data_IF_940443524721
#
_entry.id   IF_940443524721
#
_cell.length_a   1.000
_cell.length_b   1.000
_cell.length_c   1.000
_cell.angle_alpha   90.00
_cell.angle_beta   90.00
_cell.angle_gamma   90.00
#
_symmetry.space_group_name_H-M   'P 1'
#
loop_
_entity.id
_entity.type
_entity.pdbx_description
1 polymer ?
#
# COMPACT_ATOMS: atom_id res chain seq x y z
N UNK A 1 47.65 19.88 -25.72
CA UNK A 1 47.37 20.00 -24.08
C UNK A 1 45.84 19.93 -24.25
N UNK A 2 44.88 20.63 -25.34
CA UNK A 2 43.55 20.62 -25.30
C UNK A 2 42.83 19.23 -25.52
N UNK A 3 42.98 18.28 -26.07
CA UNK A 3 42.44 17.38 -26.34
C UNK A 3 42.33 16.04 -24.72
N UNK A 4 42.49 16.40 -23.35
CA UNK A 4 42.67 15.98 -22.12
C UNK A 4 41.11 16.36 -21.73
N UNK A 5 40.91 17.51 -21.69
CA UNK A 5 39.66 17.78 -21.29
C UNK A 5 38.63 17.09 -21.69
N UNK A 6 38.13 16.50 -23.02
CA UNK A 6 37.04 16.44 -23.46
C UNK A 6 36.80 14.68 -22.77
N UNK A 7 37.76 14.18 -22.42
CA UNK A 7 37.63 12.51 -22.16
C UNK A 7 37.05 12.76 -20.27
N UNK A 8 37.57 13.58 -19.98
CA UNK A 8 37.11 13.43 -18.59
C UNK A 8 35.83 14.22 -18.54
N UNK A 9 34.75 14.54 -19.45
CA UNK A 9 33.56 15.10 -18.79
C UNK A 9 32.27 13.90 -19.82
N UNK A 10 33.04 12.68 -20.39
CA UNK A 10 31.97 12.01 -20.71
C UNK A 10 32.01 10.25 -19.43
N UNK A 11 33.30 10.78 -18.50
CA UNK A 11 33.27 9.66 -17.52
C UNK A 11 31.99 10.30 -16.33
N UNK A 12 32.13 11.46 -16.43
CA UNK A 12 31.15 12.20 -14.91
C UNK A 12 29.32 11.86 -15.46
N UNK A 13 29.39 11.54 -16.89
CA UNK A 13 27.70 11.17 -16.75
C UNK A 13 27.22 9.75 -16.81
N UNK A 14 28.33 8.38 -16.04
CA UNK A 14 28.03 7.29 -15.88
C UNK A 14 27.43 7.05 -14.52
N UNK A 15 27.03 8.08 -13.73
CA UNK A 15 26.76 7.70 -12.43
C UNK A 15 25.11 8.80 -11.72
N UNK A 16 24.31 7.83 -12.71
CA UNK A 16 22.97 8.14 -11.65
C UNK A 16 22.03 6.81 -12.76
N UNK A 17 23.09 5.72 -12.62
CA UNK A 17 21.95 4.33 -12.77
C UNK A 17 21.34 4.50 -11.18
N UNK A 18 20.20 5.14 -10.61
CA UNK A 18 19.57 5.21 -9.38
C UNK A 18 19.10 3.34 -9.46
N UNK A 19 20.07 2.78 -8.43
CA UNK A 19 19.67 1.75 -8.05
C UNK A 19 18.18 2.02 -7.59
N UNK A 20 17.43 1.04 -7.85
CA UNK A 20 15.67 1.48 -7.01
C UNK A 20 15.90 0.51 -5.89
N UNK A 21 14.58 0.36 -5.15
CA UNK A 21 14.77 -0.16 -4.21
C UNK A 21 13.16 -1.06 -4.53
N UNK A 22 13.95 -2.35 -3.68
CA UNK A 22 12.69 -3.50 -4.02
C UNK A 22 12.13 -4.07 -2.70
N UNK A 23 10.66 -4.13 -2.85
CA UNK A 23 9.62 -4.06 -1.79
C UNK A 23 8.93 -5.54 -1.84
N UNK A 24 8.51 -6.10 -1.51
CA UNK A 24 7.14 -7.26 -1.73
C UNK A 24 6.28 -6.91 -0.39
N UNK A 25 4.98 -6.58 -0.92
CA UNK A 25 3.69 -7.06 -0.42
C UNK A 25 3.33 -8.76 -0.16
N UNK A 26 3.78 -9.71 -0.41
CA UNK A 26 3.53 -10.86 0.10
C UNK A 26 3.65 -11.05 1.34
N UNK A 27 1.85 -11.34 1.90
CA UNK A 27 1.57 -11.39 3.22
C UNK A 27 1.51 -12.74 4.03
N UNK A 28 2.23 -12.97 5.34
CA UNK A 28 2.39 -14.20 5.56
C UNK A 28 0.88 -14.90 6.35
N UNK A 29 1.08 -16.38 6.19
CA UNK A 29 -0.60 -17.02 6.80
C UNK A 29 -1.26 -16.49 7.86
N UNK A 30 -0.60 -16.19 8.70
CA UNK A 30 -0.93 -15.35 10.00
C UNK A 30 -1.26 -13.29 9.29
N UNK A 31 -1.41 -12.76 8.50
CA UNK A 31 -1.44 -11.84 8.72
C UNK A 31 -2.44 -11.84 7.35
N UNK A 32 -3.84 -12.22 7.67
CA UNK A 32 -4.67 -12.42 6.73
C UNK A 32 -5.66 -11.07 6.41
N UNK A 33 -5.96 -10.64 5.27
CA UNK A 33 -7.26 -9.64 4.81
C UNK A 33 -8.44 -10.14 5.05
N UNK A 34 -9.30 -9.61 5.68
CA UNK A 34 -10.40 -10.30 5.87
C UNK A 34 -11.66 -8.88 5.73
N UNK A 35 -12.62 -9.44 5.30
CA UNK A 35 -14.15 -7.90 4.81
C UNK A 35 -14.56 -8.48 6.28
N UNK A 36 -15.93 -7.42 6.47
CA UNK A 36 -16.67 -7.29 7.72
C UNK A 36 -17.81 -8.04 7.31
N UNK A 37 -18.37 -8.20 6.45
CA UNK A 37 -19.68 -8.60 5.87
C UNK A 37 -20.30 -9.44 6.51
N UNK A 38 -21.67 -9.02 7.35
CA UNK A 38 -22.40 -9.13 8.63
C UNK A 38 -23.25 -10.22 7.57
N UNK A 39 -23.13 -11.44 7.94
CA UNK A 39 -24.26 -12.56 8.48
C UNK A 39 -23.61 -14.18 9.07
N UNK A 40 -21.96 -13.82 9.17
CA UNK A 40 -21.41 -15.25 10.16
C UNK A 40 -20.00 -14.48 10.66
N UNK A 41 -20.08 -13.59 10.84
CA UNK A 41 -18.44 -13.59 11.57
C UNK A 41 -17.44 -12.67 9.72
N UNK A 42 -16.41 -12.19 10.25
CA UNK A 42 -15.41 -11.96 9.40
C UNK A 42 -15.08 -13.07 8.71
N UNK A 43 -15.29 -12.55 7.00
CA UNK A 43 -14.92 -13.52 6.15
C UNK A 43 -13.12 -13.13 5.36
N UNK A 44 -12.22 -14.00 5.36
CA UNK A 44 -11.26 -13.56 4.20
C UNK A 44 -11.83 -13.28 2.90
N UNK A 45 -10.74 -12.49 2.28
CA UNK A 45 -11.02 -11.84 1.12
C UNK A 45 -10.90 -12.89 -0.01
N UNK A 46 -12.09 -13.35 -0.33
CA UNK A 46 -12.18 -14.57 -1.51
C UNK A 46 -11.21 -14.66 -2.37
N UNK A 47 -11.73 -15.23 -3.46
CA UNK A 47 -10.94 -16.23 -4.49
C UNK A 47 -10.98 -15.02 -5.72
N UNK A 48 -9.94 -14.72 -6.52
CA UNK A 48 -10.29 -13.58 -7.68
C UNK A 48 -12.05 -13.22 -8.89
N UNK A 49 -12.76 -13.86 -8.64
CA UNK A 49 -13.84 -13.69 -8.81
C UNK A 49 -14.79 -12.34 -8.63
N UNK A 50 -14.49 -11.69 -6.95
CA UNK A 50 -14.67 -10.51 -6.93
C UNK A 50 -13.38 -10.20 -6.56
N UNK A 51 -12.37 -9.46 -7.15
CA UNK A 51 -10.93 -9.65 -7.32
C UNK A 51 -10.51 -8.22 -5.94
N UNK A 52 -9.69 -8.41 -5.15
CA UNK A 52 -9.22 -7.40 -4.20
C UNK A 52 -7.83 -6.85 -4.46
N UNK A 53 -7.87 -5.57 -4.94
CA UNK A 53 -6.79 -4.84 -4.79
C UNK A 53 -5.73 -4.15 -3.82
N UNK A 54 -5.20 -4.00 -4.04
CA UNK A 54 -3.92 -3.66 -2.66
C UNK A 54 -2.66 -2.46 -3.42
N UNK A 55 -2.44 -1.59 -2.27
CA UNK A 55 -1.96 -0.19 -3.16
C UNK A 55 -0.72 -0.07 -2.12
N UNK A 56 0.29 -0.12 -2.18
CA UNK A 56 1.69 0.66 -1.31
C UNK A 56 1.69 1.98 -1.69
N UNK A 57 1.16 2.78 -0.24
CA UNK A 57 1.83 4.46 0.22
C UNK A 57 2.66 4.31 1.11
N UNK A 58 3.33 5.59 0.94
CA UNK A 58 4.78 5.75 1.58
C UNK A 58 4.63 7.11 2.04
N UNK A 59 5.45 7.59 3.25
CA UNK A 59 5.59 8.87 4.07
C UNK A 59 6.76 8.90 4.75
N UNK A 60 6.93 10.07 5.06
CA UNK A 60 8.38 10.11 6.37
C UNK A 60 8.04 9.53 7.37
N UNK A 61 9.32 8.95 7.55
CA UNK A 61 9.26 8.16 8.79
C UNK A 61 9.22 8.11 10.27
N UNK A 62 8.62 9.86 10.22
CA UNK A 62 7.82 10.62 11.01
C UNK A 62 6.59 10.85 11.62
N UNK A 63 5.94 10.07 10.35
CA UNK A 63 4.21 9.38 10.43
C UNK A 63 4.16 8.54 11.36
N UNK A 64 3.44 8.22 12.02
CA UNK A 64 3.65 7.02 13.08
C UNK A 64 1.81 6.49 13.26
N UNK A 65 1.24 7.24 12.44
CA UNK A 65 -0.17 6.93 12.53
C UNK A 65 -0.90 7.46 11.30
N UNK A 66 -2.06 6.77 11.50
CA UNK A 66 -3.38 7.03 9.87
C UNK A 66 -4.69 7.47 10.96
N UNK A 67 -5.09 8.24 10.37
CA UNK A 67 -6.69 8.54 10.79
C UNK A 67 -7.45 7.46 10.64
N UNK A 68 -8.64 7.12 11.71
CA UNK A 68 -9.46 5.82 11.15
C UNK A 68 -10.34 6.42 9.97
N UNK A 69 -10.61 7.32 9.66
CA UNK A 69 -11.47 7.62 8.51
C UNK A 69 -10.37 7.72 7.10
N UNK A 70 -9.00 7.49 7.38
CA UNK A 70 -8.19 7.14 5.93
C UNK A 70 -8.36 8.77 5.41
N UNK A 71 -8.58 9.37 5.88
CA UNK A 71 -8.46 10.99 4.80
C UNK A 71 -7.33 11.24 4.68
N UNK A 72 -6.26 11.35 5.89
CA UNK A 72 -4.72 11.51 5.96
C UNK A 72 -4.47 10.84 4.48
N UNK A 73 -4.68 10.00 3.78
CA UNK A 73 -4.48 8.92 2.63
C UNK A 73 -4.54 10.26 1.18
N UNK A 74 -5.23 10.69 1.49
CA UNK A 74 -5.58 11.67 0.69
C UNK A 74 -4.85 12.98 0.30
N UNK A 75 -4.11 13.09 1.53
CA UNK A 75 -3.15 14.67 1.65
C UNK A 75 -1.99 14.17 1.03
N UNK A 76 -1.19 15.33 0.94
CA UNK A 76 0.06 14.84 0.35
C UNK A 76 1.29 14.45 1.06
N UNK A 77 0.77 14.06 2.39
CA UNK A 77 1.84 13.50 3.40
C UNK A 77 2.30 12.02 2.69
N UNK A 78 0.97 11.04 2.30
CA UNK A 78 1.07 9.92 2.03
C UNK A 78 1.68 10.41 0.55
N UNK A 79 2.77 9.36 -0.37
CA UNK A 79 1.88 9.25 -1.89
C UNK A 79 2.41 7.90 -2.45
N UNK A 80 1.79 7.55 -3.19
CA UNK A 80 1.48 6.30 -3.85
C UNK A 80 2.74 5.94 -5.01
N UNK A 81 3.15 4.90 -4.50
CA UNK A 81 4.54 4.34 -5.25
C UNK A 81 4.28 4.12 -6.94
N UNK A 82 3.26 3.99 -6.96
CA UNK A 82 2.87 3.97 -8.78
C UNK A 82 3.29 2.62 -9.10
N UNK A 83 3.84 2.13 -9.01
CA UNK A 83 4.03 0.21 -9.36
C UNK A 83 4.12 -0.61 -7.84
N UNK A 84 3.78 -0.04 -6.57
CA UNK A 84 2.80 -0.96 -5.45
C UNK A 84 1.91 -1.64 -5.75
N UNK A 85 1.43 -2.41 -6.93
CA UNK A 85 0.20 -3.20 -6.49
C UNK A 85 0.23 -4.94 -6.22
N UNK A 86 -0.93 -5.08 -5.64
CA UNK A 86 -0.84 -6.43 -5.20
C UNK A 86 -2.54 -6.52 -5.95
N UNK A 87 -2.44 -8.39 -5.75
CA UNK A 87 -3.46 -8.89 -5.98
C UNK A 87 -3.94 -10.15 -5.04
N UNK A 88 -5.36 -10.34 -4.31
CA UNK A 88 -5.67 -11.33 -4.09
C UNK A 88 -5.24 -13.02 -4.68
N UNK A 89 -4.88 -13.85 -3.98
CA UNK A 89 -4.60 -14.80 -4.30
C UNK A 89 -5.50 -16.19 -4.02
N UNK A 90 -5.17 -17.30 -4.61
CA UNK A 90 -6.70 -18.54 -4.57
C UNK A 90 -6.53 -18.80 -3.01
N UNK A 91 -5.51 -18.27 -2.05
CA UNK A 91 -5.98 -18.87 -0.48
C UNK A 91 -6.18 -17.43 -0.36
N UNK A 92 -7.51 -17.73 0.64
CA UNK A 92 -8.49 -16.68 1.39
C UNK A 92 -7.67 -15.55 2.27
N UNK A 93 -8.06 -14.05 2.06
CA UNK A 93 -7.01 -13.60 2.68
C UNK A 93 -5.72 -13.29 2.24
N UNK A 94 -5.27 -13.95 1.51
CA UNK A 94 -3.78 -14.10 1.22
C UNK A 94 -3.78 -13.33 -0.19
N UNK A 95 -2.59 -12.14 -0.70
CA UNK A 95 -2.07 -11.67 -1.12
C UNK A 95 -0.82 -11.70 -1.98
N UNK A 96 -0.32 -11.04 -3.47
CA UNK A 96 0.86 -11.60 -3.85
C UNK A 96 0.93 -10.08 -4.74
N UNK A 97 2.09 -9.39 -4.71
CA UNK A 97 2.53 -8.32 -5.60
C UNK A 97 3.87 -8.85 -6.56
N UNK A 98 4.54 -10.24 -6.55
CA UNK A 98 5.86 -10.24 -6.54
C UNK A 98 6.72 -9.44 -6.28
N UNK A 99 7.86 -8.78 -6.96
CA UNK A 99 8.91 -7.55 -6.46
C UNK A 99 7.98 -6.15 -6.89
N UNK A 100 8.33 -4.94 -6.38
CA UNK A 100 7.93 -3.76 -6.83
C UNK A 100 9.11 -3.16 -6.14
N UNK A 101 9.51 -2.82 -7.84
CA UNK A 101 9.93 -1.74 -7.29
C UNK A 101 9.48 0.05 -7.06
N UNK A 102 10.66 0.11 -6.21
CA UNK A 102 10.08 1.72 -5.41
C UNK A 102 10.51 2.69 -6.18
N UNK A 103 9.76 2.98 -7.64
CA UNK A 103 10.59 4.33 -7.90
C UNK A 103 9.86 5.97 -7.46
N UNK A 104 8.58 5.66 -6.71
CA UNK A 104 8.23 6.82 -6.08
C UNK A 104 8.15 7.32 -4.90
N UNK A 105 8.69 7.97 -4.12
CA UNK A 105 8.11 8.01 -2.39
C UNK A 105 9.04 7.09 -1.57
N UNK A 106 9.61 6.61 -2.01
CA UNK A 106 10.88 5.42 -1.10
C UNK A 106 12.53 5.81 -1.26
N UNK A 107 13.37 6.54 -1.73
CA UNK A 107 14.18 6.86 -1.61
C UNK A 107 15.17 5.96 -1.45
N UNK A 108 16.26 5.13 -1.90
CA UNK A 108 17.33 4.06 -1.19
C UNK A 108 18.05 4.43 -0.23
N UNK A 109 17.94 3.76 0.87
CA UNK A 109 18.75 3.93 2.42
C UNK A 109 17.96 4.46 3.00
N UNK A 110 16.79 5.14 2.99
CA UNK A 110 15.50 6.00 3.65
C UNK A 110 14.67 5.18 4.02
N UNK A 111 14.85 5.08 5.24
CA UNK A 111 13.98 4.82 6.21
C UNK A 111 12.46 5.74 5.84
N UNK A 112 11.53 4.78 5.61
CA UNK A 112 10.34 5.57 5.42
C UNK A 112 8.90 4.82 6.02
N UNK A 113 7.90 5.52 6.60
CA UNK A 113 6.97 4.71 7.28
C UNK A 113 6.32 4.38 5.84
N UNK A 114 5.18 3.17 5.84
CA UNK A 114 4.26 2.94 4.87
C UNK A 114 2.86 2.38 5.13
N UNK A 115 2.37 2.06 4.68
CA UNK A 115 0.81 1.17 4.80
C UNK A 115 0.33 0.67 3.27
N UNK A 116 -0.38 -0.28 3.37
CA UNK A 116 -0.95 -0.99 2.53
C UNK A 116 -2.61 -0.57 2.59
N UNK A 117 -2.71 -0.16 1.79
CA UNK A 117 -4.34 -0.13 0.98
C UNK A 117 -5.16 -1.33 0.64
N UNK A 118 -6.16 -1.69 0.98
CA UNK A 118 -6.84 -2.86 0.04
C UNK A 118 -8.19 -2.13 0.05
N UNK A 119 -8.70 -2.73 -1.02
CA UNK A 119 -10.01 -2.42 -1.78
C UNK A 119 -10.81 -3.53 -2.94
N UNK A 120 -11.86 -3.71 -2.86
CA UNK A 120 -12.04 -3.86 -3.74
C UNK A 120 -12.41 -3.84 -5.31
N UNK A 121 -12.17 -4.81 -6.52
CA UNK A 121 -12.28 -4.27 -7.71
C UNK A 121 -13.45 -3.47 -8.35
N UNK A 122 -14.92 -3.51 -7.07
CA UNK A 122 -15.58 -2.60 -7.36
C UNK A 122 -15.62 -1.15 -7.97
N UNK A 123 -14.51 -0.39 -6.91
CA UNK A 123 -13.93 0.89 -7.06
C UNK A 123 -13.23 1.20 -8.17
N UNK A 124 -12.53 0.01 -8.63
CA UNK A 124 -11.39 0.47 -9.94
C UNK A 124 -10.59 0.35 -9.43
N UNK A 125 -9.50 0.29 -10.09
CA UNK A 125 -8.31 -0.93 -10.26
C UNK A 125 -7.41 0.14 -9.66
N UNK A 126 -7.03 1.44 -10.05
CA UNK A 126 -6.11 2.74 -9.69
C UNK A 126 -6.33 3.16 -8.51
N UNK A 127 -5.17 3.71 -7.72
CA UNK A 127 -5.51 4.64 -6.37
C UNK A 127 -6.28 5.77 -6.73
N UNK A 128 -5.92 6.36 -7.75
CA UNK A 128 -6.81 7.85 -8.01
C UNK A 128 -7.87 7.63 -8.28
N UNK A 129 -8.72 6.61 -8.58
CA UNK A 129 -9.85 6.01 -8.77
C UNK A 129 -10.86 5.41 -7.38
N UNK A 130 -10.23 5.17 -6.54
CA UNK A 130 -10.58 5.15 -5.23
C UNK A 130 -10.04 6.12 -3.75
N UNK A 131 -8.78 6.78 -4.22
CA UNK A 131 -8.60 8.17 -3.57
C UNK A 131 -9.60 9.23 -4.15
N UNK A 132 -10.63 9.05 -5.45
CA UNK A 132 -11.76 10.01 -5.35
C UNK A 132 -12.95 9.78 -5.40
N UNK A 133 -13.14 8.57 -4.78
CA UNK A 133 -14.50 7.95 -4.14
C UNK A 133 -14.28 7.67 -3.02
N UNK A 134 -13.08 7.67 -2.14
CA UNK A 134 -12.81 8.28 -0.89
C UNK A 134 -13.05 9.50 -0.26
N UNK A 135 -12.73 10.59 -1.24
CA UNK A 135 -12.99 12.26 -1.04
C UNK A 135 -14.48 12.25 -0.84
N UNK A 136 -14.08 12.72 0.54
CA UNK A 136 -15.68 13.17 1.44
C UNK A 136 -16.55 11.95 1.39
N UNK A 137 -15.31 11.14 1.64
CA UNK A 137 -16.64 9.78 2.83
C UNK A 137 -16.14 9.87 3.91
N UNK A 138 -16.79 8.91 4.82
CA UNK A 138 -16.71 9.03 6.32
C UNK A 138 -16.31 7.86 6.98
N UNK A 139 -15.87 7.04 7.97
CA UNK A 139 -15.52 6.09 8.23
C UNK A 139 -16.55 5.93 9.68
N UNK A 140 -17.26 5.33 9.97
CA UNK A 140 -17.82 4.95 11.15
C UNK A 140 -17.19 4.21 12.18
N UNK A 141 -16.14 3.44 12.12
CA UNK A 141 -15.75 2.40 12.59
C UNK A 141 -15.82 0.99 12.37
N UNK A 142 -17.38 0.47 11.46
CA UNK A 142 -17.91 -0.78 11.22
C UNK A 142 -18.26 -0.30 9.34
N UNK A 143 -18.12 0.83 8.81
CA UNK A 143 -18.68 1.07 7.67
C UNK A 143 -18.34 2.41 7.20
N UNK A 144 -18.39 2.32 5.78
CA UNK A 144 -17.88 3.21 5.16
C UNK A 144 -18.87 4.41 4.57
N UNK A 145 -19.24 5.33 4.42
CA UNK A 145 -20.76 5.96 4.09
C UNK A 145 -20.15 7.37 3.39
N UNK A 146 -21.27 8.16 2.77
CA UNK A 146 -20.79 9.09 1.85
C UNK A 146 -20.02 9.37 0.96
N UNK A 147 -19.21 10.20 0.59
CA UNK A 147 -18.28 10.52 -1.12
C UNK A 147 -18.76 9.56 -2.45
N UNK A 148 -17.96 8.64 -2.92
CA UNK A 148 -18.50 8.19 -4.15
C UNK A 148 -18.43 6.54 -3.58
N UNK A 149 -18.39 6.24 -2.29
CA UNK A 149 -18.13 4.55 -2.08
C UNK A 149 -19.88 4.28 -2.44
N UNK A 150 -20.28 3.23 -2.92
CA UNK A 150 -20.85 2.34 -2.92
C UNK A 150 -21.29 0.85 -2.38
N UNK A 151 -22.42 0.69 -1.95
CA UNK A 151 -22.59 -0.46 -1.39
C UNK A 151 -22.35 -1.56 -2.16
N UNK A 152 -22.01 -2.93 -1.26
CA UNK A 152 -21.05 -3.73 -2.06
C UNK A 152 -19.19 -3.49 -1.89
N UNK A 153 -18.64 -2.32 -1.85
CA UNK A 153 -17.95 -1.95 -2.29
C UNK A 153 -16.98 -1.71 -0.76
N UNK A 154 -16.15 -2.31 -1.02
CA UNK A 154 -14.78 -2.66 0.30
C UNK A 154 -13.70 -1.99 0.62
N UNK A 155 -13.43 -1.18 1.28
CA UNK A 155 -12.28 -0.82 1.46
C UNK A 155 -11.20 -0.68 3.17
N UNK A 156 -9.97 -0.96 3.02
CA UNK A 156 -9.62 -0.93 4.57
C UNK A 156 -7.93 -0.62 4.25
N UNK A 157 -7.00 -0.50 6.00
CA UNK A 157 -5.95 -0.31 5.17
C UNK A 157 -5.23 -0.74 6.35
N UNK A 158 -3.75 -1.12 6.66
CA UNK A 158 -2.86 -2.01 7.67
C UNK A 158 -2.62 -0.63 8.35
N UNK A 159 -2.11 -1.21 9.81
CA UNK A 159 -1.37 -0.16 10.79
C UNK A 159 -0.38 0.53 9.97
N UNK A 160 0.24 1.97 10.11
CA UNK A 160 1.51 2.32 9.77
C UNK A 160 2.33 1.37 10.14
N UNK A 161 3.32 1.13 9.55
CA UNK A 161 4.73 0.24 9.60
C UNK A 161 6.00 1.22 9.13
N UNK A 162 7.13 0.30 9.04
CA UNK A 162 8.22 1.28 8.40
C UNK A 162 9.35 0.73 8.44
N UNK A 163 10.32 1.26 7.20
CA UNK A 163 10.95 0.23 6.86
C UNK A 163 12.34 0.98 5.32
N UNK A 164 13.70 0.37 5.53
CA UNK A 164 14.33 0.73 4.29
C UNK A 164 14.62 0.29 3.41
N UNK A 165 14.30 0.75 1.93
CA UNK A 165 14.95 -0.48 1.13
C UNK A 165 16.26 -0.05 0.89
N UNK A 166 17.25 -0.89 0.61
CA UNK A 166 18.69 -1.18 0.79
C UNK A 166 19.10 -0.52 0.01
N UNK A 167 20.23 0.30 -0.07
CA UNK A 167 21.36 1.13 -0.64
C UNK A 167 21.97 0.37 -1.58
N UNK A 168 22.47 -1.29 -0.54
CA UNK A 168 23.25 -1.83 -1.19
C UNK A 168 22.96 -2.56 -2.56
N UNK A 169 21.45 -2.88 -2.85
CA UNK A 169 21.06 -3.28 -4.35
C UNK A 169 20.67 -4.86 -4.57
N UNK A 170 20.79 -4.88 -3.35
CA UNK A 170 20.60 -6.70 -3.48
C UNK A 170 18.88 -7.34 -2.62
N UNK A 171 18.72 -6.88 -1.63
CA UNK A 171 17.79 -7.30 -0.92
C UNK A 171 16.42 -6.59 -0.97
N UNK A 172 15.36 -7.54 -1.49
CA UNK A 172 14.26 -6.88 -1.40
C UNK A 172 13.82 -7.16 -0.02
N UNK A 173 13.43 -6.13 0.43
CA UNK A 173 12.26 -5.87 1.39
C UNK A 173 11.32 -6.00 1.62
N UNK A 174 10.61 -7.41 2.59
CA UNK A 174 9.22 -7.82 2.88
C UNK A 174 8.29 -6.98 3.99
N UNK A 175 7.28 -6.52 3.22
CA UNK A 175 6.40 -5.79 3.58
C UNK A 175 5.63 -6.51 4.70
N UNK A 176 5.44 -7.56 4.97
CA UNK A 176 5.27 -8.42 6.11
C UNK A 176 6.90 -9.29 6.32
N UNK A 177 6.08 -9.23 7.97
CA UNK A 177 7.24 -10.25 9.00
C UNK A 177 6.67 -10.81 9.88
N UNK A 178 7.54 -10.88 10.77
CA UNK A 178 7.00 -11.99 12.54
C UNK A 178 8.30 -10.73 13.39
N UNK A 179 9.52 -10.28 13.00
CA UNK A 179 10.19 -9.39 14.38
C UNK A 179 10.61 -8.48 12.95
N UNK A 180 10.81 -7.02 13.53
CA UNK A 180 11.86 -6.31 13.54
C UNK A 180 13.44 -6.57 13.30
N UNK A 181 14.46 -6.08 11.86
CA UNK A 181 15.28 -6.48 11.16
C UNK A 181 16.15 -4.96 11.10
N UNK A 182 16.94 -4.98 10.91
CA UNK A 182 17.81 -4.15 10.32
C UNK A 182 17.19 -2.80 9.38
N UNK A 183 16.32 -3.45 8.56
CA UNK A 183 15.58 -2.69 7.75
C UNK A 183 14.28 -2.06 7.69
N UNK A 184 13.67 -2.58 9.07
CA UNK A 184 12.35 -2.48 9.73
C UNK A 184 11.92 -3.19 10.74
N UNK A 185 10.96 -2.37 10.60
CA UNK A 185 9.47 -3.24 11.37
C UNK A 185 8.35 -3.43 10.31
N UNK A 186 8.31 -4.79 10.02
CA UNK A 186 7.75 -5.16 9.38
C UNK A 186 6.18 -5.07 9.64
N UNK A 187 4.97 -5.36 8.88
CA UNK A 187 3.44 -5.63 9.10
C UNK A 187 3.75 -6.99 9.82
N UNK A 188 3.22 -7.18 11.00
CA UNK A 188 2.67 -8.37 11.61
C UNK A 188 1.27 -8.94 11.94
N UNK A 189 0.39 -8.32 11.26
CA UNK A 189 -0.78 -8.46 11.49
C UNK A 189 -1.48 -7.97 9.98
N UNK A 190 -2.78 -8.83 9.55
CA UNK A 190 -3.36 -8.66 8.22
C UNK A 190 -4.22 -7.06 8.66
N UNK A 191 -5.27 -6.71 7.47
CA UNK A 191 -6.29 -5.50 8.17
C UNK A 191 -7.26 -6.54 7.48
N UNK A 192 -8.98 -5.34 8.14
CA UNK A 192 -10.38 -5.79 7.88
C UNK A 192 -10.31 -4.81 6.80
N UNK A 193 -11.33 -4.86 5.64
CA UNK A 193 -11.56 -4.13 4.52
C UNK A 193 -13.05 -4.06 5.02
N UNK A 194 -13.93 -3.01 5.24
CA UNK A 194 -14.94 -2.36 5.48
C UNK A 194 -16.25 -1.94 4.48
N UNK A 195 -17.74 -2.75 4.58
CA UNK A 195 -18.47 -2.67 3.58
C UNK A 195 -18.45 -1.36 3.49
N UNK A 196 -19.64 -0.21 2.46
CA UNK A 196 -20.38 0.58 2.27
C UNK A 196 -21.75 -0.14 3.09
N UNK A 197 -22.06 1.20 3.72
CA UNK A 197 -23.56 0.83 4.34
C UNK A 197 -24.37 1.85 3.13
N UNK A 198 -25.45 1.62 2.42
CA UNK A 198 -26.68 2.70 1.97
C UNK A 198 -26.56 3.72 3.18
N UNK A 199 -26.46 4.53 2.45
CA UNK A 199 -27.19 6.23 3.17
C UNK A 199 -28.30 5.98 2.98
N UNK A 200 -28.98 5.99 4.73
CA UNK A 200 -30.45 5.80 4.66
C UNK A 200 -31.32 6.54 4.46
N UNK A 201 -31.93 5.97 3.39
CA UNK A 201 -33.25 6.97 2.06
C UNK A 201 -33.83 7.58 3.74
N UNK A 202 -33.60 8.87 3.80
CA UNK A 202 -34.39 9.48 5.33
C UNK A 202 -36.00 8.99 5.71
N UNK A 203 -36.42 8.96 6.69
CA UNK A 203 -37.99 8.80 6.86
C UNK A 203 -38.86 9.91 6.61
#
# INVERSE_FOLDING_TARGET
MKKLLTITLSAALAVSAFAQGKVSMNNLSTALMSTNNGAGGAGVTGTAAQGFYYGLLTAASTVTTVDASGQNLLTPTWTFTGNGYATNIAAGGRLTSGTITTTTGWPLGVTNSYIIVGWSSNMGHDWSQVAAQLSGANFTGTSWSGGGINPGEYLGFSSVAYGSVDSGGVTTYNLFGTVPTAQGNPLTAGFSMYTAVPEPTSF
#
